data_IF_022868144578
#
_entry.id   IF_022868144578
#
_cell.length_a   1.000
_cell.length_b   1.000
_cell.length_c   1.000
_cell.angle_alpha   90.00
_cell.angle_beta   90.00
_cell.angle_gamma   90.00
#
_symmetry.space_group_name_H-M   'P 1'
#
loop_
_entity.id
_entity.type
_entity.pdbx_description
1 polymer ?
#
# COMPACT_ATOMS: atom_id res chain seq x y z
N UNK A 1 -7.31 -13.56 -28.37
CA UNK A 1 -6.21 -13.01 -28.29
C UNK A 1 -5.66 -13.39 -27.14
N UNK A 2 -4.21 -13.97 -26.68
CA UNK A 2 -3.40 -14.31 -25.61
C UNK A 2 -3.65 -13.22 -24.37
N UNK A 3 -4.24 -13.55 -23.33
CA UNK A 3 -4.38 -12.24 -22.26
C UNK A 3 -2.81 -12.59 -21.47
N UNK A 4 -2.03 -11.91 -22.13
CA UNK A 4 -0.61 -11.64 -21.34
C UNK A 4 -0.29 -11.63 -19.63
N UNK A 5 -1.19 -10.64 -19.13
CA UNK A 5 -1.55 -10.33 -17.60
C UNK A 5 -2.25 -11.31 -17.22
N UNK A 6 -3.31 -12.26 -17.89
CA UNK A 6 -3.94 -13.22 -16.53
C UNK A 6 -2.41 -14.80 -16.59
N UNK A 7 -1.69 -14.73 -18.31
CA UNK A 7 -0.98 -16.11 -18.03
C UNK A 7 0.09 -15.71 -16.98
N UNK A 8 0.71 -14.15 -16.66
CA UNK A 8 1.88 -13.92 -16.15
C UNK A 8 1.13 -13.96 -14.66
N UNK A 9 -0.16 -13.63 -13.99
CA UNK A 9 -0.60 -14.11 -12.98
C UNK A 9 -0.63 -15.52 -12.30
N UNK A 10 -1.16 -16.67 -13.36
CA UNK A 10 -0.47 -17.69 -13.35
C UNK A 10 0.64 -18.36 -13.20
N UNK A 11 1.37 -17.88 -14.47
CA UNK A 11 3.00 -17.87 -13.35
C UNK A 11 3.77 -17.38 -12.41
N UNK A 12 2.79 -16.85 -11.97
CA UNK A 12 3.57 -16.14 -10.81
C UNK A 12 3.19 -16.93 -9.44
N UNK A 13 1.49 -16.87 -9.39
CA UNK A 13 1.03 -18.31 -8.88
C UNK A 13 1.47 -19.47 -8.71
N UNK A 14 1.84 -20.08 -9.80
CA UNK A 14 2.61 -20.87 -9.53
C UNK A 14 4.17 -21.43 -9.11
N UNK A 15 4.87 -20.37 -9.50
CA UNK A 15 6.31 -20.13 -8.62
C UNK A 15 5.68 -19.87 -6.96
N UNK A 16 5.26 -18.83 -6.40
CA UNK A 16 4.34 -19.02 -5.18
C UNK A 16 4.36 -20.58 -4.41
N UNK A 17 3.73 -21.21 -5.15
CA UNK A 17 3.34 -22.22 -4.96
C UNK A 17 3.96 -23.40 -4.62
N UNK A 18 5.13 -23.60 -6.05
CA UNK A 18 6.70 -24.31 -6.09
C UNK A 18 7.56 -23.95 -4.53
N UNK A 19 7.22 -22.36 -4.41
CA UNK A 19 8.64 -21.94 -3.34
C UNK A 19 7.76 -22.35 -1.55
N UNK A 20 6.76 -22.29 -1.78
CA UNK A 20 5.89 -22.77 -0.39
C UNK A 20 5.93 -24.20 -0.35
N UNK A 21 6.13 -25.10 -1.21
CA UNK A 21 5.68 -26.88 -1.08
C UNK A 21 7.49 -27.18 -0.74
N UNK A 22 8.69 -26.39 -0.82
CA UNK A 22 9.64 -26.40 -0.85
C UNK A 22 9.94 -27.28 0.81
N UNK A 23 10.70 -28.62 0.96
CA UNK A 23 11.13 -29.20 2.09
C UNK A 23 12.10 -28.79 3.09
N UNK A 24 13.10 -27.59 2.40
CA UNK A 24 14.41 -27.32 3.00
C UNK A 24 13.44 -26.17 4.18
N UNK A 25 12.67 -25.89 3.75
CA UNK A 25 11.92 -24.76 4.82
C UNK A 25 10.45 -24.82 5.28
N UNK A 26 9.85 -24.95 6.46
CA UNK A 26 8.61 -24.86 6.76
C UNK A 26 8.22 -23.69 6.57
N UNK A 27 7.77 -23.02 5.49
CA UNK A 27 7.06 -21.57 5.51
C UNK A 27 5.28 -21.46 4.51
N UNK A 28 5.34 -22.64 4.98
CA UNK A 28 3.93 -23.33 4.26
C UNK A 28 2.24 -22.58 4.82
N UNK A 29 1.58 -21.62 4.28
CA UNK A 29 0.58 -20.94 4.37
C UNK A 29 0.83 -19.47 5.54
N UNK A 30 2.72 -19.22 5.35
CA UNK A 30 3.17 -17.88 5.42
C UNK A 30 2.86 -16.45 4.62
N UNK A 31 2.61 -15.54 4.99
CA UNK A 31 2.55 -14.31 3.38
C UNK A 31 4.36 -14.58 3.22
N UNK A 32 4.11 -14.12 1.79
CA UNK A 32 5.40 -14.09 1.38
C UNK A 32 5.89 -12.74 1.22
N UNK A 33 5.92 -11.48 1.94
CA UNK A 33 6.34 -10.73 2.42
C UNK A 33 7.47 -9.57 0.75
N UNK A 34 7.62 -10.75 0.68
CA UNK A 34 8.79 -9.93 -0.60
C UNK A 34 8.22 -10.03 -1.77
N UNK A 35 6.49 -10.18 -2.16
CA UNK A 35 5.28 -9.56 -3.13
C UNK A 35 5.12 -8.56 -3.30
N UNK A 36 4.99 -7.80 -2.06
CA UNK A 36 4.94 -6.28 -2.20
C UNK A 36 6.36 -5.85 -2.83
N UNK A 37 6.44 -4.82 -3.96
CA UNK A 37 7.14 -3.73 -4.40
C UNK A 37 7.33 -3.05 -3.50
N UNK A 38 9.24 -3.13 -3.44
CA UNK A 38 9.46 -1.76 -2.51
C UNK A 38 9.26 -0.83 -2.50
N UNK A 39 8.67 0.05 -3.30
CA UNK A 39 7.76 1.32 -4.16
C UNK A 39 6.97 1.79 -3.12
N UNK A 40 5.98 0.45 -2.56
CA UNK A 40 4.70 0.56 -1.94
C UNK A 40 5.00 1.06 -0.39
N UNK A 41 5.99 0.33 -0.04
CA UNK A 41 6.65 0.73 1.47
C UNK A 41 7.11 2.36 1.14
N UNK A 42 8.04 2.53 0.16
CA UNK A 42 8.45 4.08 0.31
C UNK A 42 7.39 5.05 0.20
N UNK A 43 6.06 4.43 -0.65
CA UNK A 43 5.70 5.64 -1.19
C UNK A 43 4.48 5.84 0.41
N UNK A 44 4.21 4.31 1.17
CA UNK A 44 3.60 4.67 2.32
C UNK A 44 4.40 5.38 4.00
N UNK A 45 5.79 5.48 3.49
CA UNK A 45 6.92 5.87 4.56
C UNK A 45 6.95 7.27 3.72
N UNK A 46 6.65 7.55 2.77
CA UNK A 46 6.76 9.52 2.59
C UNK A 46 5.44 10.09 3.28
N UNK A 47 3.81 9.60 2.85
CA UNK A 47 3.48 10.03 3.93
C UNK A 47 3.50 10.13 5.57
N UNK A 48 3.94 9.16 5.67
CA UNK A 48 4.06 9.03 7.48
C UNK A 48 5.37 9.76 7.62
N UNK A 49 6.41 10.16 7.19
CA UNK A 49 6.85 11.62 7.38
C UNK A 49 6.60 13.19 7.24
N UNK A 50 5.55 13.29 6.52
CA UNK A 50 4.68 14.32 6.40
C UNK A 50 3.86 14.25 7.12
N UNK A 51 3.39 13.21 7.62
CA UNK A 51 2.34 13.24 9.51
C UNK A 51 3.38 13.84 10.38
N UNK A 52 4.98 12.96 10.22
CA UNK A 52 5.63 13.53 11.40
C UNK A 52 6.03 14.50 11.53
N UNK A 53 6.36 15.51 10.49
CA UNK A 53 6.41 17.09 10.03
C UNK A 53 5.74 17.66 10.38
N UNK A 54 4.64 17.54 10.23
CA UNK A 54 3.25 18.07 10.61
C UNK A 54 2.62 18.22 11.90
N UNK A 55 2.76 17.52 12.40
CA UNK A 55 2.38 17.06 14.12
C UNK A 55 3.23 16.86 15.31
N UNK A 56 4.89 16.61 14.49
CA UNK A 56 5.96 16.85 15.17
C UNK A 56 6.14 15.61 16.23
N UNK A 57 5.24 14.33 15.88
CA UNK A 57 5.05 13.21 16.65
C UNK A 57 4.72 12.16 15.51
N UNK A 58 6.18 11.13 16.00
CA UNK A 58 5.78 9.98 14.87
C UNK A 58 4.73 9.08 15.48
N UNK A 59 4.37 8.95 16.32
CA UNK A 59 3.13 8.19 17.36
C UNK A 59 1.87 9.20 17.14
N UNK A 60 1.84 10.52 16.88
CA UNK A 60 0.65 11.01 16.63
C UNK A 60 -0.55 10.74 16.14
N UNK A 61 -0.58 9.54 15.34
CA UNK A 61 -1.30 8.90 14.69
C UNK A 61 -2.21 7.38 15.53
N UNK A 62 -1.99 7.42 16.84
CA UNK A 62 -2.19 6.68 17.81
C UNK A 62 -3.43 7.29 18.84
N UNK A 63 -3.46 8.25 18.56
CA UNK A 63 -4.30 9.25 19.52
C UNK A 63 -5.32 9.99 18.59
N UNK A 64 -5.28 9.97 17.23
CA UNK A 64 -6.24 10.20 16.50
C UNK A 64 -7.51 9.03 16.41
N UNK A 65 -9.13 9.31 16.77
CA UNK A 65 -10.18 8.30 16.80
C UNK A 65 -10.29 7.93 15.44
N UNK A 66 -10.84 6.68 15.27
CA UNK A 66 -10.56 5.88 14.10
C UNK A 66 -11.58 6.59 12.97
N UNK A 67 -12.62 7.38 13.46
CA UNK A 67 -13.16 7.43 12.37
C UNK A 67 -12.73 8.96 11.37
N UNK A 68 -12.11 9.86 12.11
CA UNK A 68 -11.12 11.06 11.47
C UNK A 68 -10.23 10.04 10.43
N UNK A 69 -10.02 8.72 10.28
CA UNK A 69 -9.27 8.09 9.99
C UNK A 69 -10.30 7.36 8.56
N UNK A 70 -10.84 7.33 8.83
CA UNK A 70 -12.23 6.41 7.77
C UNK A 70 -12.58 7.93 7.04
N UNK A 71 -12.87 9.06 7.22
CA UNK A 71 -13.33 10.04 6.95
C UNK A 71 -12.30 10.60 6.06
N UNK A 72 -10.89 11.14 6.32
CA UNK A 72 -9.17 11.25 5.58
C UNK A 72 -9.75 9.83 4.44
N UNK A 73 -9.63 8.74 4.99
CA UNK A 73 -9.35 7.77 3.25
C UNK A 73 -10.37 8.53 2.41
N UNK A 74 -11.70 8.73 3.01
CA UNK A 74 -13.02 8.71 1.81
C UNK A 74 -12.50 9.81 1.36
N UNK A 75 -11.91 11.10 1.73
CA UNK A 75 -11.74 12.58 1.07
C UNK A 75 -10.28 12.18 0.02
N UNK A 76 -9.46 11.16 0.62
CA UNK A 76 -8.54 11.23 -0.35
C UNK A 76 -8.77 9.74 -1.54
N UNK A 77 -9.61 8.56 -1.26
CA UNK A 77 -10.44 7.96 -2.29
C UNK A 77 -10.68 8.88 -3.44
N UNK A 78 -11.47 9.55 -2.86
CA UNK A 78 -12.77 10.23 -4.04
C UNK A 78 -12.17 11.57 -5.13
N UNK A 79 -10.89 11.88 -4.12
CA UNK A 79 -10.44 12.80 -5.14
C UNK A 79 -9.46 11.77 -6.31
N UNK A 80 -9.13 10.38 -6.04
CA UNK A 80 -8.15 9.56 -6.97
C UNK A 80 -9.05 9.18 -7.79
N UNK A 81 -10.69 8.84 -7.24
CA UNK A 81 -11.42 8.22 -8.20
C UNK A 81 -11.74 9.43 -9.49
N UNK A 82 -11.93 10.67 -9.12
CA UNK A 82 -12.32 11.73 -9.59
C UNK A 82 -11.04 12.18 -10.81
N UNK A 83 -9.82 12.00 -10.12
CA UNK A 83 -8.62 12.58 -11.13
C UNK A 83 -7.17 11.76 -10.45
N UNK A 84 -7.31 10.35 -10.67
CA UNK A 84 -5.83 9.21 -10.52
C UNK A 84 -4.80 9.84 -10.56
N UNK A 85 -4.61 10.89 -11.19
CA UNK A 85 -2.84 11.67 -11.13
C UNK A 85 -3.24 12.95 -10.19
N UNK A 86 -3.80 13.14 -9.84
CA UNK A 86 -4.09 14.20 -8.93
C UNK A 86 -3.59 14.24 -7.65
N UNK A 87 -2.53 15.34 -7.22
CA UNK A 87 -1.72 15.24 -5.32
C UNK A 87 -2.81 16.36 -4.61
N UNK A 88 -2.37 15.93 -3.78
CA UNK A 88 -2.65 16.42 -1.88
C UNK A 88 -2.16 18.02 -2.55
N UNK A 89 -3.01 18.86 -2.24
CA UNK A 89 -2.48 20.32 -2.24
C UNK A 89 -1.36 20.65 -1.03
N UNK A 90 -2.12 20.05 -0.22
CA UNK A 90 -1.22 20.48 1.15
C UNK A 90 0.05 19.71 1.15
N UNK A 91 0.07 18.80 0.76
CA UNK A 91 1.39 17.71 1.12
C UNK A 91 1.95 17.44 -0.42
N UNK A 92 1.49 17.70 -1.45
CA UNK A 92 1.88 17.32 -2.83
C UNK A 92 2.06 16.18 -3.14
N UNK A 93 1.54 15.39 -2.01
CA UNK A 93 1.37 13.33 -2.55
C UNK A 93 -0.02 13.40 -3.46
N UNK A 94 -0.03 12.44 -3.90
CA UNK A 94 -0.72 11.87 -4.62
C UNK A 94 -1.46 11.00 -3.90
N UNK A 95 -2.59 11.22 -3.75
CA UNK A 95 -3.78 10.98 -3.47
C UNK A 95 -4.11 9.23 -2.87
N UNK A 96 -3.96 8.46 -4.16
CA UNK A 96 -3.62 7.11 -3.89
C UNK A 96 -2.63 7.16 -2.49
N UNK A 97 -1.44 7.47 -2.73
CA UNK A 97 -0.16 6.83 -1.86
C UNK A 97 -1.07 7.68 -0.10
N UNK A 98 -1.59 8.73 0.40
CA UNK A 98 -2.81 8.79 1.55
C UNK A 98 -3.38 8.24 1.82
N UNK A 99 -3.94 7.50 1.09
CA UNK A 99 -4.95 6.62 1.19
C UNK A 99 -4.57 5.41 1.27
N UNK A 100 -3.73 4.81 0.96
CA UNK A 100 -2.57 3.77 0.80
C UNK A 100 -2.19 3.32 2.49
N UNK A 101 -1.61 4.44 3.10
CA UNK A 101 -0.98 4.98 4.35
C UNK A 101 -2.00 5.04 5.46
N UNK A 102 -3.25 4.93 4.85
CA UNK A 102 -4.39 5.26 6.15
C UNK A 102 -5.23 4.23 6.18
#
# INVERSE_FOLDING_TARGET
MLDIKRATEELNARACDAIRESSAKDDKGKLRLSLVPPQIIRDIAQVREYGCEKYHDPDNWRQVELQRYIDAFYRHWLKFVENPLAVDEESGIPHLNSSAAL
#
